data_IF_402581940058
#
_entry.id   IF_402581940058
#
_cell.length_a   1.000
_cell.length_b   1.000
_cell.length_c   1.000
_cell.angle_alpha   90.00
_cell.angle_beta   90.00
_cell.angle_gamma   90.00
#
_symmetry.space_group_name_H-M   'P 1'
#
loop_
_entity.id
_entity.type
_entity.pdbx_description
1 polymer ?
#
# COMPACT_ATOMS: atom_id res chain seq x y z
N UNK A 1 -15.25 -13.69 -11.64
CA UNK A 1 -15.84 -12.31 -12.85
C UNK A 1 -14.24 -11.71 -12.09
N UNK A 2 -14.09 -11.08 -13.30
CA UNK A 2 -13.18 -9.59 -12.44
C UNK A 2 -13.70 -8.58 -12.48
N UNK A 3 -13.91 -8.36 -11.53
CA UNK A 3 -14.16 -6.75 -10.95
C UNK A 3 -13.65 -5.62 -11.52
N UNK A 4 -13.72 -5.16 -12.73
CA UNK A 4 -12.73 -4.60 -13.15
C UNK A 4 -13.56 -3.21 -12.19
N UNK A 5 -12.31 -2.97 -10.93
CA UNK A 5 -12.67 -1.58 -9.84
C UNK A 5 -12.84 0.04 -10.85
N UNK A 6 -13.59 0.56 -10.19
CA UNK A 6 -14.01 1.29 -11.16
C UNK A 6 -12.29 2.85 -11.31
N UNK A 7 -12.43 3.79 -11.70
CA UNK A 7 -12.12 5.06 -11.52
C UNK A 7 -11.59 5.18 -10.21
N UNK A 8 -12.46 5.58 -9.85
CA UNK A 8 -12.68 5.98 -8.18
C UNK A 8 -11.96 5.26 -7.54
N UNK A 9 -12.43 3.80 -7.99
CA UNK A 9 -11.53 2.80 -6.23
C UNK A 9 -10.12 2.86 -6.42
N UNK A 10 -9.84 2.98 -8.31
CA UNK A 10 -8.03 2.95 -8.75
C UNK A 10 -7.32 4.31 -7.94
N UNK A 11 -8.18 5.68 -7.50
CA UNK A 11 -7.75 6.55 -7.39
C UNK A 11 -7.74 6.70 -5.62
N UNK A 12 -8.39 5.81 -5.10
CA UNK A 12 -8.46 5.65 -3.63
C UNK A 12 -7.43 4.54 -3.16
N UNK A 13 -7.42 3.72 -3.76
CA UNK A 13 -6.46 2.32 -3.99
C UNK A 13 -4.83 3.47 -3.99
N UNK A 14 -4.80 3.94 -5.01
CA UNK A 14 -3.52 4.83 -4.99
C UNK A 14 -3.60 5.73 -4.18
N UNK A 15 -4.15 6.28 -3.40
CA UNK A 15 -4.05 7.36 -2.37
C UNK A 15 -3.79 6.40 -1.60
N UNK A 16 -4.33 5.47 -0.95
CA UNK A 16 -4.01 4.68 0.35
C UNK A 16 -2.27 4.21 0.03
N UNK A 17 -1.69 3.39 -1.08
CA UNK A 17 -0.45 3.03 -1.56
C UNK A 17 0.47 3.85 -1.10
N UNK A 18 -0.07 5.41 -1.90
CA UNK A 18 1.02 6.06 -1.26
C UNK A 18 1.55 6.44 -0.18
N UNK A 19 -0.11 6.80 0.83
CA UNK A 19 -0.11 7.23 2.21
C UNK A 19 0.83 5.76 2.88
N UNK A 20 1.04 4.69 2.39
CA UNK A 20 1.19 3.32 3.25
C UNK A 20 2.81 3.46 2.88
N UNK A 21 3.08 3.98 1.75
CA UNK A 21 4.98 3.98 1.54
C UNK A 21 5.13 5.23 1.50
N UNK A 22 4.68 6.32 1.83
CA UNK A 22 5.59 7.54 2.18
C UNK A 22 5.38 7.95 3.66
N UNK A 23 3.85 7.67 4.06
CA UNK A 23 4.18 8.12 5.60
C UNK A 23 3.49 7.07 6.35
N UNK A 24 3.85 6.14 6.40
CA UNK A 24 3.39 4.51 7.47
C UNK A 24 2.77 5.43 8.58
N UNK A 25 3.30 5.76 9.48
CA UNK A 25 3.23 6.21 11.10
C UNK A 25 1.49 7.11 10.45
N UNK A 26 1.04 7.69 9.62
CA UNK A 26 0.34 8.42 9.28
C UNK A 26 -0.76 7.62 8.77
N UNK A 27 -0.10 6.24 8.03
CA UNK A 27 -1.08 5.18 7.27
C UNK A 27 -1.57 4.74 8.63
N UNK A 28 -1.17 4.53 10.05
CA UNK A 28 -1.55 3.59 11.08
C UNK A 28 -2.51 4.29 11.58
N UNK A 29 -2.55 5.84 11.67
CA UNK A 29 -3.23 6.47 12.85
C UNK A 29 -4.79 6.22 11.58
N UNK A 30 -4.72 6.45 10.25
CA UNK A 30 -5.92 6.35 9.46
C UNK A 30 -6.75 5.34 9.60
N UNK A 31 -5.15 3.37 9.62
CA UNK A 31 -5.91 2.45 9.29
C UNK A 31 -6.60 2.05 10.74
N UNK A 32 -6.04 2.67 11.73
CA UNK A 32 -6.38 1.72 13.00
C UNK A 32 -7.93 2.56 13.68
N UNK A 33 -8.56 3.99 12.84
CA UNK A 33 -9.27 4.19 12.56
C UNK A 33 -10.50 4.00 11.72
N UNK A 34 -10.20 3.27 10.57
CA UNK A 34 -10.77 2.63 9.21
C UNK A 34 -10.89 1.51 9.03
N UNK A 35 -11.71 0.74 9.78
CA UNK A 35 -11.97 -0.87 9.45
C UNK A 35 -12.60 -0.98 8.29
N UNK A 36 -13.52 0.11 7.64
CA UNK A 36 -14.41 0.06 6.33
C UNK A 36 -13.10 0.40 5.25
N UNK A 37 -11.63 0.53 5.13
CA UNK A 37 -10.82 0.23 4.09
C UNK A 37 -10.90 -1.08 3.74
N UNK A 38 -10.24 -2.01 4.98
CA UNK A 38 -10.69 -3.42 4.62
C UNK A 38 -11.67 -3.98 4.35
N UNK A 39 -13.37 -3.98 4.98
CA UNK A 39 -14.29 -3.89 4.23
C UNK A 39 -14.59 -3.53 3.03
N UNK A 40 -14.19 -2.72 2.53
CA UNK A 40 -14.31 -1.86 0.94
C UNK A 40 -13.23 -3.07 0.34
N UNK A 41 -11.98 -2.92 0.74
CA UNK A 41 -10.93 -3.75 -0.22
C UNK A 41 -10.04 -4.95 1.02
N UNK A 42 -10.96 -5.89 0.78
CA UNK A 42 -10.41 -7.00 2.10
C UNK A 42 -9.05 -7.56 1.41
N UNK A 43 -8.73 -7.35 0.74
CA UNK A 43 -7.69 -8.17 -0.80
C UNK A 43 -6.18 -7.20 0.34
N UNK A 44 -6.88 -5.96 0.81
CA UNK A 44 -5.58 -5.18 1.40
C UNK A 44 -4.77 -5.63 3.38
N UNK A 45 -5.58 -6.41 3.61
CA UNK A 45 -5.52 -7.38 4.82
C UNK A 45 -4.27 -7.52 5.29
N UNK A 46 -3.08 -7.90 4.79
CA UNK A 46 -2.03 -8.02 5.05
C UNK A 46 -1.41 -6.88 5.00
N UNK A 47 -1.54 -5.63 4.28
CA UNK A 47 -0.63 -4.35 3.82
C UNK A 47 -1.66 -3.60 5.53
N UNK A 48 -2.81 -3.83 5.86
CA UNK A 48 -2.97 -3.35 6.77
C UNK A 48 -2.13 -4.06 8.22
N UNK A 49 -2.17 -5.06 8.58
CA UNK A 49 -1.76 -5.70 9.66
C UNK A 49 -0.49 -5.26 9.73
N UNK A 50 0.48 -5.30 8.68
CA UNK A 50 2.10 -4.68 8.42
C UNK A 50 1.95 -3.09 9.11
N UNK A 51 1.16 -1.91 8.45
CA UNK A 51 1.03 -0.48 9.00
C UNK A 51 0.71 -0.72 10.44
N UNK A 52 -0.19 -1.81 11.02
CA UNK A 52 -0.50 -1.48 12.07
C UNK A 52 0.59 -2.04 13.13
N UNK A 53 1.64 -2.57 12.99
CA UNK A 53 2.71 -3.24 13.36
C UNK A 53 3.38 -2.13 13.46
N UNK A 54 3.67 -1.57 12.51
CA UNK A 54 4.55 -0.70 12.08
C UNK A 54 5.50 -0.36 13.01
N UNK A 55 6.84 -1.06 13.11
CA UNK A 55 8.00 -0.83 14.42
C UNK A 55 9.24 -1.73 13.55
N UNK A 56 9.49 -2.26 12.13
CA UNK A 56 10.27 -2.19 11.31
C UNK A 56 11.10 -1.79 10.67
N UNK A 57 12.68 -1.95 10.56
CA UNK A 57 13.62 -1.25 10.33
C UNK A 57 13.41 -1.60 8.63
N UNK A 58 12.82 -2.43 8.59
CA UNK A 58 12.76 -3.50 6.93
C UNK A 58 11.38 -3.41 6.41
N UNK A 59 10.89 -2.14 6.92
CA UNK A 59 9.14 -2.07 6.48
C UNK A 59 9.04 -2.43 4.92
N UNK A 60 9.95 -1.66 4.24
CA UNK A 60 9.69 -1.69 2.78
C UNK A 60 9.56 -2.89 2.20
N UNK A 61 10.37 -3.60 2.60
CA UNK A 61 10.70 -5.14 2.26
C UNK A 61 9.88 -5.78 2.36
N UNK A 62 9.14 -5.90 3.77
CA UNK A 62 7.99 -6.47 4.13
C UNK A 62 6.58 -6.32 3.65
N UNK A 63 6.34 -4.26 3.03
CA UNK A 63 5.03 -4.22 2.82
C UNK A 63 5.02 -4.85 1.15
N UNK A 64 7.01 -5.33 0.37
CA UNK A 64 6.71 -5.87 -0.75
C UNK A 64 6.69 -7.60 -0.62
N UNK A 65 6.08 -7.84 0.52
CA UNK A 65 5.50 -9.32 0.73
C UNK A 65 4.43 -8.87 1.02
N UNK A 66 3.93 -8.64 1.79
CA UNK A 66 2.51 -8.36 1.63
C UNK A 66 1.72 -7.86 0.02
N UNK A 67 2.53 -6.62 -0.02
CA UNK A 67 2.16 -6.30 -1.72
C UNK A 67 2.10 -7.49 -2.55
N UNK A 68 3.16 -8.36 -2.83
CA UNK A 68 3.13 -9.72 -3.39
C UNK A 68 1.31 -10.82 -2.86
N UNK A 69 1.35 -10.79 -1.72
CA UNK A 69 0.17 -11.50 -1.08
C UNK A 69 -1.09 -11.23 -1.62
N UNK A 70 -1.37 -10.17 -2.49
CA UNK A 70 -2.92 -9.19 -2.76
C UNK A 70 -3.21 -10.20 -3.97
N UNK A 71 -4.13 -10.56 -3.93
CA UNK A 71 -4.92 -11.87 -4.75
C UNK A 71 -5.53 -10.86 -6.21
N UNK A 72 -5.89 -9.56 -5.75
CA UNK A 72 -6.89 -8.60 -6.51
C UNK A 72 -5.48 -7.67 -7.70
N UNK A 73 -5.38 -8.60 -8.50
CA UNK A 73 -4.53 -8.04 -9.39
C UNK A 73 -4.10 -6.10 -10.10
N UNK A 74 -5.48 -5.43 -9.85
CA UNK A 74 -5.38 -4.30 -10.16
C UNK A 74 -5.11 -3.36 -8.97
N UNK A 75 -5.32 -4.08 -7.86
CA UNK A 75 -4.29 -3.34 -6.34
C UNK A 75 -2.88 -3.68 -6.73
N UNK A 76 -3.29 -4.98 -6.55
CA UNK A 76 -1.59 -5.27 -6.74
C UNK A 76 -0.55 -4.23 -7.35
N UNK A 77 -1.17 -4.50 -8.71
CA UNK A 77 -0.29 -3.47 -9.87
C UNK A 77 -0.46 -1.83 -9.00
N UNK A 78 -1.25 -1.77 -8.55
CA UNK A 78 -0.97 -0.11 -8.04
C UNK A 78 0.04 0.38 -7.08
N UNK A 79 -0.13 -0.56 -5.93
CA UNK A 79 0.41 -1.01 -5.01
C UNK A 79 1.98 -1.32 -5.45
N UNK A 80 2.36 -2.00 -6.37
CA UNK A 80 3.57 -2.21 -6.98
C UNK A 80 4.20 -1.32 -7.20
N UNK A 81 3.57 -0.27 -8.58
CA UNK A 81 4.18 0.77 -9.23
C UNK A 81 4.50 2.07 -8.16
N UNK A 82 3.33 1.89 -7.41
CA UNK A 82 3.91 3.37 -6.03
C UNK A 82 5.21 2.59 -5.70
N UNK A 83 5.04 1.68 -4.79
CA UNK A 83 6.43 1.13 -4.16
C UNK A 83 7.82 1.27 -5.42
N UNK A 84 7.46 0.96 -6.42
CA UNK A 84 8.78 0.56 -7.85
C UNK A 84 8.81 2.39 -7.92
N UNK A 85 7.78 3.10 -7.78
CA UNK A 85 8.29 4.73 -8.05
C UNK A 85 8.71 5.07 -7.37
N UNK A 86 8.54 4.83 -5.75
CA UNK A 86 8.80 5.30 -4.59
C UNK A 86 10.42 4.84 -4.01
N UNK A 87 10.84 3.73 -4.42
CA UNK A 87 12.53 3.45 -4.51
C UNK A 87 13.41 3.80 -5.10
N UNK A 88 12.76 4.01 -6.77
CA UNK A 88 13.30 4.36 -7.63
C UNK A 88 13.57 6.04 -7.14
N UNK A 89 12.70 6.90 -7.36
CA UNK A 89 13.11 7.93 -6.68
C UNK A 89 13.91 8.26 -5.55
N UNK A 90 13.80 7.83 -4.52
CA UNK A 90 14.84 7.58 -3.25
C UNK A 90 16.11 7.15 -3.40
N UNK A 91 15.72 6.21 -4.48
CA UNK A 91 17.87 5.69 -4.85
C UNK A 91 18.70 6.98 -6.29
N UNK A 92 17.70 7.89 -6.41
CA UNK A 92 18.31 9.00 -6.81
C UNK A 92 18.74 10.34 -6.03
N UNK A 93 18.00 10.15 -4.96
CA UNK A 93 18.28 11.36 -4.28
C UNK A 93 19.53 11.59 -3.34
N UNK A 94 20.44 10.43 -3.75
CA UNK A 94 21.49 10.24 -3.31
C UNK A 94 22.69 10.31 -3.80
N UNK A 95 22.41 10.58 -5.40
CA UNK A 95 23.14 10.65 -6.04
C UNK A 95 23.47 12.68 -7.20
N UNK A 96 23.05 13.64 -5.78
CA UNK A 96 23.40 15.15 -6.39
C UNK A 96 24.12 15.49 -4.85
#
# INVERSE_FOLDING_TARGET
>A
MYDNKSLQDKQLIRSIADLVIQNPSRAREIFGNLDKIVQLYPELSGVRDLVLSYLSENYLKELSYEINGINDKTTKNIFMSALNSYINSNKYKHIS
#
